data_IF_957256845703
#
_entry.id   IF_957256845703
#
_cell.length_a   1.000
_cell.length_b   1.000
_cell.length_c   1.000
_cell.angle_alpha   90.00
_cell.angle_beta   90.00
_cell.angle_gamma   90.00
#
_symmetry.space_group_name_H-M   'P 1'
#
loop_
_entity.id
_entity.type
_entity.pdbx_description
1 polymer ?
#
# COMPACT_ATOMS: atom_id res chain seq x y z
N UNK A 1 0.14 4.06 5.25
CA UNK A 1 0.58 2.89 5.74
C UNK A 1 2.08 2.59 5.92
N UNK A 2 2.51 2.76 7.11
CA UNK A 2 3.55 2.99 8.05
C UNK A 2 4.58 1.67 7.22
N UNK A 3 5.71 1.42 6.34
CA UNK A 3 6.35 0.19 6.47
C UNK A 3 7.70 0.03 6.88
N UNK A 4 8.20 1.20 7.04
CA UNK A 4 9.80 1.38 7.27
C UNK A 4 10.72 0.53 6.42
N UNK A 5 10.86 -0.18 5.44
CA UNK A 5 11.11 -0.68 4.59
C UNK A 5 11.30 -0.16 3.54
N UNK A 6 12.28 0.33 2.41
CA UNK A 6 11.58 0.60 1.29
C UNK A 6 11.66 -0.12 0.04
N UNK A 7 11.98 -1.58 0.50
CA UNK A 7 11.98 -2.59 -0.84
C UNK A 7 11.18 -3.24 -0.38
N UNK A 8 10.38 -3.16 1.23
CA UNK A 8 8.95 -3.57 1.39
C UNK A 8 8.03 -3.10 0.61
N UNK A 9 7.93 -1.26 0.82
CA UNK A 9 7.02 -0.62 0.22
C UNK A 9 7.24 -0.49 -1.35
N UNK A 10 7.79 -0.94 -2.44
CA UNK A 10 8.02 -0.95 -2.96
C UNK A 10 7.08 -2.39 -3.89
N UNK A 11 8.03 -3.64 -3.43
CA UNK A 11 7.23 -4.91 -3.06
C UNK A 11 5.66 -5.03 -3.19
N UNK A 12 5.43 -4.40 -2.01
CA UNK A 12 3.87 -4.30 -1.42
C UNK A 12 3.18 -3.73 -2.85
N UNK A 13 3.40 -2.44 -3.28
CA UNK A 13 3.01 -1.32 -4.32
C UNK A 13 2.93 -2.66 -5.68
N UNK A 14 3.69 -2.85 -5.73
CA UNK A 14 3.81 -3.68 -7.26
C UNK A 14 2.64 -5.11 -6.90
N UNK A 15 2.50 -5.61 -5.90
CA UNK A 15 2.11 -6.58 -5.70
C UNK A 15 0.48 -6.31 -5.47
N UNK A 16 0.34 -5.13 -5.04
CA UNK A 16 -1.56 -4.17 -5.01
C UNK A 16 -1.57 -3.80 -6.02
N UNK A 17 -0.59 -3.72 -7.37
CA UNK A 17 -0.93 -3.37 -8.10
C UNK A 17 -1.50 -4.38 -9.49
N UNK A 18 -0.45 -5.56 -9.36
CA UNK A 18 -1.24 -6.85 -9.88
C UNK A 18 -2.32 -7.36 -8.94
N UNK A 19 -3.05 -7.17 -8.48
CA UNK A 19 -4.32 -7.32 -7.24
C UNK A 19 -5.23 -6.12 -7.75
N UNK A 20 -4.66 -5.70 -8.81
CA UNK A 20 -5.83 -4.51 -9.55
C UNK A 20 -5.80 -2.99 -8.32
N UNK A 21 -5.12 -2.78 -7.63
CA UNK A 21 -5.02 -1.97 -6.70
C UNK A 21 -4.01 -0.90 -6.75
N UNK A 22 -4.08 0.02 -7.57
CA UNK A 22 -2.71 0.93 -8.09
C UNK A 22 -2.47 2.35 -6.56
N UNK A 23 -1.14 1.89 -6.17
CA UNK A 23 -0.84 2.47 -5.27
C UNK A 23 0.75 2.73 -5.41
N UNK A 24 1.20 3.89 -4.55
CA UNK A 24 3.08 4.28 -4.81
C UNK A 24 3.54 4.32 -3.29
N UNK A 25 4.85 3.47 -3.07
CA UNK A 25 5.22 3.31 -2.03
C UNK A 25 6.12 4.33 -2.17
N UNK A 26 6.49 5.11 -0.86
CA UNK A 26 7.28 6.76 -0.70
C UNK A 26 8.48 6.31 -0.37
N UNK A 27 9.35 6.62 -0.24
CA UNK A 27 10.95 5.88 0.47
C UNK A 27 12.06 7.20 0.05
N UNK A 28 12.84 7.51 0.55
CA UNK A 28 13.91 8.54 0.43
C UNK A 28 14.25 8.36 -1.13
N UNK A 29 14.24 10.28 -1.57
CA UNK A 29 14.14 10.77 -0.74
C UNK A 29 12.99 11.83 -0.40
N UNK A 30 11.91 11.29 -0.88
CA UNK A 30 10.49 12.05 -0.54
C UNK A 30 10.27 11.66 1.00
N UNK A 31 10.68 10.78 1.30
CA UNK A 31 10.33 10.37 2.64
C UNK A 31 11.90 9.94 3.62
N UNK A 32 12.19 10.28 4.83
CA UNK A 32 13.34 10.00 5.67
C UNK A 32 13.48 8.79 5.45
N UNK A 33 14.67 8.48 5.26
CA UNK A 33 15.23 6.57 5.49
C UNK A 33 14.67 6.22 6.88
N UNK A 34 14.11 5.04 6.97
CA UNK A 34 13.43 4.21 7.70
C UNK A 34 11.95 4.01 7.75
N UNK A 35 11.35 5.62 7.05
CA UNK A 35 10.10 5.83 7.27
C UNK A 35 9.42 5.66 5.95
N UNK A 36 9.80 4.41 5.03
CA UNK A 36 9.33 4.00 3.79
C UNK A 36 7.48 3.77 4.06
N UNK A 37 6.56 4.07 3.50
CA UNK A 37 5.38 4.21 3.69
C UNK A 37 4.46 3.94 2.13
N UNK A 38 3.02 3.43 1.97
CA UNK A 38 2.26 3.67 0.98
C UNK A 38 1.52 4.54 1.41
N UNK A 39 1.27 5.84 0.84
CA UNK A 39 0.09 6.99 0.96
C UNK A 39 -1.06 6.73 0.09
N UNK A 40 -1.99 6.50 0.67
CA UNK A 40 -3.81 6.11 0.00
C UNK A 40 -3.91 7.52 -0.12
N UNK A 41 -4.41 7.30 -1.64
CA UNK A 41 -5.64 9.37 -1.50
C UNK A 41 -6.78 8.61 -1.71
N UNK A 42 -7.88 9.13 -1.02
CA UNK A 42 -9.14 8.89 -1.59
C UNK A 42 -9.68 10.03 -2.16
N UNK A 43 -10.45 9.43 -3.37
CA UNK A 43 -11.53 10.83 -4.02
C UNK A 43 -12.62 10.06 -3.71
N UNK A 44 -13.84 11.69 -3.88
CA UNK A 44 -15.05 11.65 -3.59
C UNK A 44 -15.98 10.68 -5.04
N UNK A 45 -15.17 10.45 -6.03
CA UNK A 45 -15.05 9.55 -7.38
C UNK A 45 -15.40 8.17 -6.63
N UNK A 46 -15.06 7.60 -5.35
CA UNK A 46 -14.91 6.29 -5.42
C UNK A 46 -16.05 5.65 -4.63
N UNK A 47 -16.77 4.81 -5.22
CA UNK A 47 -17.96 4.15 -4.70
C UNK A 47 -17.30 3.51 -3.43
N UNK A 48 -18.17 2.88 -2.56
CA UNK A 48 -17.87 1.71 -1.42
C UNK A 48 -17.06 0.51 -1.78
N UNK A 49 -17.83 0.31 -2.88
CA UNK A 49 -17.31 -1.01 -3.37
C UNK A 49 -16.11 -1.33 -3.72
N UNK A 50 -15.15 -0.24 -4.12
CA UNK A 50 -13.98 0.34 -4.78
C UNK A 50 -13.51 0.18 -3.42
N UNK A 51 -13.77 1.05 -2.21
CA UNK A 51 -12.85 1.12 -1.33
C UNK A 51 -12.81 -0.50 0.22
N UNK A 52 -14.18 -1.07 0.20
CA UNK A 52 -13.76 -2.63 0.29
C UNK A 52 -13.05 -3.69 -0.46
N UNK A 53 -13.10 -3.30 -1.80
CA UNK A 53 -11.90 -4.33 -2.62
C UNK A 53 -10.88 -3.51 -2.31
N UNK A 54 -10.66 -2.34 -2.38
CA UNK A 54 -8.93 -2.17 -2.03
C UNK A 54 -8.32 -2.86 -0.36
N UNK A 55 -9.23 -2.73 0.68
CA UNK A 55 -8.83 -2.88 2.20
C UNK A 55 -8.81 -4.77 2.02
N UNK A 56 -9.49 -5.36 1.15
CA UNK A 56 -9.27 -6.48 0.88
C UNK A 56 -7.91 -7.33 0.36
N UNK A 57 -7.32 -6.19 -0.57
CA UNK A 57 -6.61 -6.45 -1.44
C UNK A 57 -5.09 -5.85 -0.17
N UNK A 58 -5.39 -4.98 0.18
CA UNK A 58 -4.59 -4.33 1.35
C UNK A 58 -4.18 -5.38 2.54
N UNK A 59 -5.52 -6.18 2.97
CA UNK A 59 -5.39 -7.08 3.67
C UNK A 59 -4.43 -8.50 3.51
N UNK A 60 -5.01 -8.99 1.98
CA UNK A 60 -4.45 -9.89 1.74
C UNK A 60 -2.88 -9.99 1.24
N UNK A 61 -2.40 -8.56 0.85
CA UNK A 61 -0.61 -8.39 0.48
C UNK A 61 -0.06 -8.25 1.93
N UNK A 62 -0.55 -7.34 2.97
CA UNK A 62 -0.26 -7.29 4.01
C UNK A 62 -0.20 -8.44 5.07
N UNK A 63 -0.69 -9.48 4.87
CA UNK A 63 -0.78 -10.96 5.37
C UNK A 63 0.51 -11.21 4.70
N UNK A 64 0.55 -11.37 3.20
CA UNK A 64 1.84 -12.16 2.45
C UNK A 64 2.92 -11.76 3.58
N UNK A 65 3.05 -10.57 3.79
CA UNK A 65 4.48 -9.76 3.98
C UNK A 65 4.39 -9.61 5.76
N UNK A 66 3.42 -9.76 6.50
CA UNK A 66 3.52 -10.19 7.53
C UNK A 66 3.38 -9.04 7.99
N UNK A 67 3.16 -7.39 7.31
CA UNK A 67 2.60 -6.33 8.14
C UNK A 67 1.68 -6.36 9.28
N UNK A 68 0.46 -7.50 8.57
CA UNK A 68 -0.77 -7.33 9.97
C UNK A 68 -1.01 -8.97 9.54
N UNK A 69 -1.51 -9.43 10.72
CA UNK A 69 -2.05 -10.56 11.77
C UNK A 69 -3.38 -11.27 10.49
#
# INVERSE_FOLDING_TARGET
IMLGDARLAQDMAKDLLDEGVYVIGFSYPVVPKGEARIRVQISAAHDREHLDFAIDKFVQVGKKYGVIS
#
